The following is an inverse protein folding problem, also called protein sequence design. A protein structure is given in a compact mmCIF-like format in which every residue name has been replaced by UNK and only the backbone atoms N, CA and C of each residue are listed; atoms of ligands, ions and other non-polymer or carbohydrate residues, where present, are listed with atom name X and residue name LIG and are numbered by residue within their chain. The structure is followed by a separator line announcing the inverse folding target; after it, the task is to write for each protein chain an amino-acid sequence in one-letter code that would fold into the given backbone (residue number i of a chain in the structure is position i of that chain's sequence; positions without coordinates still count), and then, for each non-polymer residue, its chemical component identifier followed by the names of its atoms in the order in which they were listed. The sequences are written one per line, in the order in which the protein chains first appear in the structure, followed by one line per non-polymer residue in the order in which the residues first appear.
data_IF_298169176329
#
_entry.id   IF_298169176329
#
_cell.length_a   1.000
_cell.length_b   1.000
_cell.length_c   1.000
_cell.angle_alpha   90.00
_cell.angle_beta   90.00
_cell.angle_gamma   90.00
#
_symmetry.space_group_name_H-M   'P 1'
#
loop_
_entity.id
_entity.type
_entity.pdbx_description
1 polymer ?
#
# COMPACT_ATOMS: atom_id res chain seq x y z
N UNK A 1 -15.59 -13.10 24.18
CA UNK A 1 -14.56 -12.26 24.57
C UNK A 1 -14.61 -11.73 23.19
N UNK A 2 -14.01 -10.40 22.71
CA UNK A 2 -13.91 -9.50 21.89
C UNK A 2 -12.61 -10.12 21.22
N UNK A 3 -13.51 -10.29 19.56
CA UNK A 3 -11.85 -10.47 18.67
C UNK A 3 -10.66 -9.83 18.92
N UNK A 4 -9.51 -10.58 18.63
CA UNK A 4 -8.06 -10.14 18.83
C UNK A 4 -7.52 -10.21 17.12
N UNK A 5 -6.72 -8.94 16.84
CA UNK A 5 -5.97 -8.72 15.67
C UNK A 5 -5.06 -8.20 15.99
N UNK A 6 -3.67 -8.58 15.50
CA UNK A 6 -2.31 -8.47 15.68
C UNK A 6 -2.05 -8.05 14.65
N UNK A 7 -1.17 -6.60 14.33
CA UNK A 7 -0.44 -5.73 13.28
C UNK A 7 0.97 -5.74 13.82
N UNK A 8 1.63 -6.43 12.44
CA UNK A 8 2.86 -6.06 12.70
C UNK A 8 3.11 -4.92 12.07
N UNK A 9 3.24 -3.70 12.71
CA UNK A 9 4.05 -2.45 11.83
C UNK A 9 2.83 -1.04 11.97
N UNK A 10 2.45 -0.58 13.17
CA UNK A 10 1.71 0.42 13.33
C UNK A 10 2.39 1.89 12.50
N UNK A 11 2.80 2.12 10.77
CA UNK A 11 2.51 2.85 10.28
C UNK A 11 1.01 3.61 9.08
N UNK A 12 1.50 4.28 8.34
CA UNK A 12 0.29 5.60 8.10
C UNK A 12 -0.92 4.76 7.81
N UNK A 13 -1.18 3.34 6.89
CA UNK A 13 -2.21 2.46 6.37
C UNK A 13 -2.29 1.88 8.01
N UNK A 14 -1.65 1.12 8.68
CA UNK A 14 -1.94 0.10 9.53
C UNK A 14 -2.83 0.68 10.67
N UNK A 15 -2.11 2.10 10.95
CA UNK A 15 -3.18 2.88 11.91
C UNK A 15 -4.69 3.29 11.15
N UNK A 16 -4.99 3.12 10.12
CA UNK A 16 -6.45 3.68 9.87
C UNK A 16 -6.95 2.28 9.78
N UNK A 17 -6.20 1.02 9.39
CA UNK A 17 -6.99 -0.50 9.79
C UNK A 17 -7.19 -0.63 10.99
N UNK A 18 -6.28 -0.10 12.05
CA UNK A 18 -6.48 -0.51 13.30
C UNK A 18 -7.69 0.55 14.20
N UNK A 19 -8.23 1.57 12.96
CA UNK A 19 -9.46 2.26 13.75
C UNK A 19 -10.30 1.58 12.85
N UNK A 20 -10.56 1.16 12.16
CA UNK A 20 -11.37 0.56 11.54
C UNK A 20 -11.93 -0.55 12.20
N UNK A 21 -10.93 -1.74 12.76
CA UNK A 21 -11.30 -2.68 13.27
C UNK A 21 -11.94 -2.58 14.91
N UNK A 22 -11.23 -1.19 15.38
CA UNK A 22 -11.84 -1.46 16.44
C UNK A 22 -12.82 -0.49 16.41
N UNK A 23 -13.18 0.22 15.70
CA UNK A 23 -14.50 0.85 15.30
C UNK A 23 -15.94 0.01 15.36
N UNK A 24 -15.14 -1.68 15.30
CA UNK A 24 -16.17 -2.83 14.56
C UNK A 24 -15.78 -3.68 15.55
N UNK A 25 -15.64 -3.51 16.85
CA UNK A 25 -15.27 -4.29 18.58
C UNK A 25 -14.02 -4.95 18.54
N UNK A 26 -13.35 -4.54 17.39
CA UNK A 26 -11.52 -5.91 17.58
C UNK A 26 -11.00 -5.29 18.88
N UNK A 27 -10.32 -6.06 19.41
CA UNK A 27 -9.42 -5.29 20.21
C UNK A 27 -7.52 -5.38 19.08
N UNK A 28 -7.48 -5.10 18.97
CA UNK A 28 -6.40 -4.17 17.95
C UNK A 28 -4.89 -4.12 19.05
N UNK A 29 -3.83 -4.78 19.02
CA UNK A 29 -2.53 -4.93 19.07
C UNK A 29 -1.58 -4.65 18.05
N UNK A 30 -0.46 -4.17 18.53
CA UNK A 30 0.48 -3.60 17.52
C UNK A 30 1.38 -3.62 17.69
N UNK A 31 2.77 -4.02 17.05
CA UNK A 31 3.62 -3.49 16.99
C UNK A 31 4.32 -2.11 15.74
N UNK A 32 5.78 -1.68 16.35
CA UNK A 32 6.04 -0.49 16.04
C UNK A 32 6.15 0.78 16.91
N UNK A 33 6.56 1.96 16.11
CA UNK A 33 7.15 2.69 17.03
C UNK A 33 5.56 3.86 17.88
N UNK A 34 4.08 3.50 17.43
CA UNK A 34 3.29 4.00 17.77
C UNK A 34 2.33 2.98 18.13
N UNK A 35 2.82 1.53 18.20
CA UNK A 35 2.40 0.44 19.20
C UNK A 35 2.63 -0.26 20.07
N UNK A 36 2.02 -0.95 21.03
CA UNK A 36 1.66 -1.22 22.43
C UNK A 36 2.73 -2.26 22.32
N UNK A 37 3.40 -2.43 21.79
CA UNK A 37 4.25 -3.47 21.85
C UNK A 37 5.75 -3.59 21.12
N UNK A 38 7.03 -3.58 21.76
CA UNK A 38 8.00 -3.47 20.67
C UNK A 38 8.34 -4.73 19.60
N UNK A 39 8.65 -4.44 18.63
CA UNK A 39 8.40 -5.51 17.26
C UNK A 39 10.16 -6.47 18.02
N UNK A 40 10.98 -5.83 18.69
CA UNK A 40 11.97 -7.16 19.09
C UNK A 40 11.94 -7.33 20.61
N UNK A 41 10.24 -7.22 21.16
CA UNK A 41 10.30 -8.18 22.50
C UNK A 41 9.30 -9.23 22.32
N UNK A 42 11.03 -9.92 21.59
CA UNK A 42 9.86 -11.61 21.49
C UNK A 42 8.75 -12.08 21.96
N UNK A 43 9.25 -11.65 23.74
CA UNK A 43 8.07 -12.48 24.75
C UNK A 43 6.39 -11.52 24.33
N UNK A 44 6.82 -10.48 24.51
CA UNK A 44 5.18 -9.60 24.37
C UNK A 44 4.47 -9.78 23.02
N UNK A 45 5.54 -10.29 21.51
CA UNK A 45 4.92 -10.68 20.72
C UNK A 45 4.41 -11.77 20.62
N UNK A 46 5.15 -13.15 21.02
CA UNK A 46 4.34 -14.40 20.87
C UNK A 46 3.24 -14.41 21.82
N UNK A 47 2.89 -13.23 22.66
CA UNK A 47 1.45 -13.06 23.82
C UNK A 47 0.76 -12.85 22.89
N UNK A 48 1.56 -12.01 22.22
CA UNK A 48 -0.34 -10.85 21.00
C UNK A 48 -0.69 -11.82 19.92
N UNK A 49 0.29 -12.64 19.86
CA UNK A 49 0.06 -13.47 18.63
C UNK A 49 -0.59 -14.97 19.06
N UNK A 50 -0.34 -15.39 20.79
CA UNK A 50 -1.31 -16.47 21.17
C UNK A 50 -2.89 -16.00 20.64
N UNK A 51 -2.80 -14.85 21.33
CA UNK A 51 -4.39 -14.67 21.71
C UNK A 51 -4.98 -14.28 20.51
N UNK A 52 -4.38 -13.52 19.45
CA UNK A 52 -4.95 -13.33 18.05
C UNK A 52 -5.23 -13.98 17.46
N UNK A 53 -6.37 -13.84 16.83
CA UNK A 53 -7.39 -14.84 16.02
C UNK A 53 -6.42 -14.55 14.34
N UNK A 54 -6.38 -13.05 13.82
CA UNK A 54 -5.84 -12.30 12.62
C UNK A 54 -4.90 -11.70 13.07
N UNK A 55 -4.03 -11.56 11.91
CA UNK A 55 -2.70 -11.18 12.15
C UNK A 55 -2.29 -10.52 10.44
N UNK A 56 -2.00 -9.48 10.39
CA UNK A 56 -1.59 -8.72 8.72
C UNK A 56 -0.37 -7.88 9.66
N UNK A 57 0.48 -8.37 8.71
CA UNK A 57 1.69 -7.33 8.29
C UNK A 57 1.88 -6.47 7.55
N UNK A 58 2.13 -4.86 7.92
CA UNK A 58 2.49 -3.79 7.24
C UNK A 58 4.24 -3.61 6.94
N UNK A 59 5.09 -5.03 7.37
CA UNK A 59 6.48 -3.94 7.97
C UNK A 59 6.68 -4.81 6.14
N UNK A 60 7.60 -3.37 5.67
CA UNK A 60 8.28 -4.03 3.98
C UNK A 60 9.40 -5.15 4.52
N UNK A 61 10.17 -6.32 3.80
CA UNK A 61 10.94 -6.85 3.54
C UNK A 61 12.48 -5.72 4.10
N UNK A 62 13.19 -6.80 4.48
CA UNK A 62 14.75 -5.53 4.79
C UNK A 62 15.57 -5.74 3.34
N UNK A 63 16.56 -5.16 3.55
CA UNK A 63 17.42 -4.47 1.84
C UNK A 63 17.93 -5.93 1.30
N UNK A 64 18.14 -7.48 2.45
CA UNK A 64 18.87 -8.32 2.32
C UNK A 64 17.93 -9.51 2.08
N UNK A 65 16.82 -9.59 1.85
CA UNK A 65 15.61 -10.52 0.93
C UNK A 65 14.87 -11.03 1.89
N UNK A 66 15.00 -10.82 3.52
CA UNK A 66 14.28 -11.62 4.54
C UNK A 66 13.41 -10.75 4.74
N UNK A 67 11.62 -11.49 5.05
CA UNK A 67 10.95 -10.36 5.58
C UNK A 67 10.92 -10.91 6.86
N UNK A 68 11.18 -9.75 7.88
CA UNK A 68 11.38 -9.66 9.24
C UNK A 68 10.61 -10.29 10.43
N UNK A 69 8.96 -10.70 9.89
CA UNK A 69 8.11 -10.93 10.45
C UNK A 69 8.19 -12.42 10.15
N UNK A 70 8.86 -12.89 8.77
CA UNK A 70 8.16 -14.60 8.46
C UNK A 70 9.74 -14.86 9.33
N UNK A 71 10.94 -14.10 9.20
CA UNK A 71 12.04 -14.60 9.68
C UNK A 71 12.00 -14.91 11.28
N UNK A 72 11.62 -13.94 12.09
CA UNK A 72 11.19 -13.98 13.58
C UNK A 72 9.68 -14.87 14.06
N UNK A 73 9.14 -14.81 13.58
CA UNK A 73 7.35 -15.03 13.85
C UNK A 73 6.99 -15.69 13.29
N UNK A 74 7.02 -16.33 12.19
CA UNK A 74 6.36 -17.71 10.98
C UNK A 74 5.92 -18.44 11.92
N UNK A 75 6.49 -18.92 13.32
CA UNK A 75 5.91 -20.05 13.88
C UNK A 75 4.08 -19.61 14.51
N UNK A 76 4.52 -18.47 15.32
CA UNK A 76 2.91 -17.91 15.76
C UNK A 76 2.23 -17.23 14.54
N UNK A 77 2.10 -17.52 12.79
CA UNK A 77 1.57 -17.07 12.12
C UNK A 77 0.67 -18.80 11.80
N UNK A 78 0.77 -19.85 12.19
CA UNK A 78 0.37 -21.31 12.00
C UNK A 78 -0.96 -21.24 12.60
N UNK A 79 -2.06 -21.61 11.87
CA UNK A 79 -3.70 -21.94 12.58
C UNK A 79 -4.17 -19.85 12.64
N UNK A 80 -3.56 -19.89 12.16
CA UNK A 80 -4.25 -18.22 12.12
C UNK A 80 -5.74 -18.29 11.26
N UNK A 81 -6.94 -18.12 12.01
CA UNK A 81 -7.78 -17.96 11.31
C UNK A 81 -7.65 -17.44 9.82
N UNK A 82 -6.98 -15.94 9.66
CA UNK A 82 -7.10 -15.10 9.11
C UNK A 82 -5.43 -14.43 9.15
N UNK A 83 -4.45 -14.24 7.92
CA UNK A 83 -3.21 -13.78 7.55
C UNK A 83 -3.27 -13.20 6.55
N UNK A 84 -2.49 -11.43 6.59
CA UNK A 84 -2.46 -10.69 5.69
C UNK A 84 -1.50 -10.20 5.60
N UNK A 85 -1.25 -9.81 4.51
CA UNK A 85 0.11 -8.75 3.70
C UNK A 85 0.31 -7.71 2.94
N UNK A 86 0.95 -6.70 3.31
CA UNK A 86 0.51 -5.46 3.04
C UNK A 86 1.88 -5.21 1.82
N UNK A 87 1.72 -5.77 0.46
CA UNK A 87 2.89 -6.13 -0.31
C UNK A 87 2.56 -4.75 -1.30
N UNK A 88 3.40 -4.64 -2.13
CA UNK A 88 3.42 -3.35 -2.98
C UNK A 88 3.20 -3.89 -4.82
N UNK A 89 2.72 -3.36 -5.27
CA UNK A 89 2.47 -3.50 -7.19
C UNK A 89 4.13 -3.10 -8.00
N UNK A 90 5.05 -3.06 -7.06
CA UNK A 90 6.72 -2.99 -7.39
C UNK A 90 6.97 -4.61 -7.91
N UNK A 91 6.57 -5.77 -7.35
CA UNK A 91 6.89 -7.00 -7.63
C UNK A 91 6.49 -6.92 -8.93
N UNK A 92 5.87 -6.63 -9.46
CA UNK A 92 5.77 -6.65 -11.14
C UNK A 92 6.52 -6.33 -11.87
N UNK A 93 7.78 -4.71 -11.72
CA UNK A 93 8.52 -4.32 -11.88
C UNK A 93 8.13 -3.31 -13.16
N UNK A 94 8.83 -3.56 -14.30
CA UNK A 94 8.42 -2.71 -15.56
C UNK A 94 7.69 -2.86 -16.42
N UNK A 95 6.87 -2.75 -17.09
CA UNK A 95 5.58 -3.31 -17.92
C UNK A 95 6.00 -2.39 -19.27
N UNK A 96 6.54 -1.44 -19.43
CA UNK A 96 6.39 -0.35 -20.37
C UNK A 96 5.00 0.02 -20.41
N UNK A 97 4.37 0.39 -19.18
CA UNK A 97 2.97 1.22 -19.22
C UNK A 97 2.01 0.27 -19.29
N UNK A 98 2.26 -1.14 -19.85
CA UNK A 98 0.96 -1.96 -19.93
C UNK A 98 0.42 -2.29 -18.79
N UNK A 99 -0.66 -2.83 -18.65
CA UNK A 99 -1.55 -3.17 -17.85
C UNK A 99 -1.23 -4.91 -16.94
N UNK A 100 -1.34 -4.61 -15.69
CA UNK A 100 -1.17 -6.46 -15.40
C UNK A 100 -2.44 -6.47 -14.03
N UNK A 101 -2.52 -7.64 -13.93
CA UNK A 101 -3.13 -8.44 -12.59
C UNK A 101 -2.37 -9.03 -11.95
N UNK A 102 -3.36 -9.77 -10.73
CA UNK A 102 -2.86 -10.53 -10.07
C UNK A 102 -1.79 -12.20 -10.56
N UNK A 103 -2.53 -12.43 -12.10
CA UNK A 103 -1.95 -13.64 -12.50
C UNK A 103 -0.81 -12.91 -13.68
N UNK A 104 -0.02 -11.61 -13.95
CA UNK A 104 1.40 -11.37 -14.46
C UNK A 104 2.53 -11.58 -13.20
N UNK A 105 3.54 -11.75 -13.88
CA UNK A 105 5.00 -12.26 -14.06
C UNK A 105 5.03 -11.09 -12.67
N UNK A 106 5.76 -12.17 -11.56
CA UNK A 106 6.35 -11.04 -10.58
C UNK A 106 7.70 -11.61 -10.48
N UNK A 107 8.59 -10.37 -9.63
CA UNK A 107 10.38 -10.93 -9.74
C UNK A 107 11.19 -9.87 -10.46
N UNK A 108 10.59 -9.31 -11.44
CA UNK A 108 11.35 -8.44 -12.59
C UNK A 108 11.91 -7.14 -12.05
N UNK A 109 10.92 -7.07 -10.91
CA UNK A 109 11.07 -5.77 -10.16
C UNK A 109 12.77 -5.27 -9.99
N UNK A 110 12.96 -3.92 -9.37
CA UNK A 110 14.19 -3.36 -8.74
C UNK A 110 14.32 -4.27 -7.39
N UNK A 111 13.55 -4.48 -6.77
CA UNK A 111 13.61 -4.86 -5.63
C UNK A 111 13.19 -6.72 -5.03
N UNK A 112 13.92 -7.02 -5.62
CA UNK A 112 13.80 -8.58 -5.66
C UNK A 112 12.76 -9.15 -3.94
N UNK A 113 13.83 -8.50 -3.40
CA UNK A 113 13.20 -8.33 -1.80
C UNK A 113 11.50 -8.87 -1.48
N UNK A 114 10.92 -7.25 -2.45
CA UNK A 114 9.67 -7.51 -2.34
C UNK A 114 9.01 -8.57 -3.27
N UNK A 115 9.36 -9.14 -3.61
CA UNK A 115 8.73 -10.44 -4.45
C UNK A 115 9.26 -11.91 -3.99
N UNK A 116 10.21 -12.08 -3.32
CA UNK A 116 10.56 -12.81 -2.56
C UNK A 116 9.47 -12.79 -0.82
N UNK A 117 9.07 -11.35 -0.51
CA UNK A 117 8.23 -11.81 0.94
C UNK A 117 6.81 -12.23 0.17
N UNK A 118 6.47 -11.32 -1.02
CA UNK A 118 4.86 -11.64 -1.52
C UNK A 118 4.90 -13.29 -1.84
N UNK A 119 5.86 -13.84 -2.19
CA UNK A 119 5.36 -15.31 -2.89
C UNK A 119 5.30 -15.85 -1.24
N UNK A 120 6.96 -15.79 -0.10
CA UNK A 120 6.47 -16.29 1.06
C UNK A 120 5.15 -15.68 1.94
N UNK A 121 4.48 -14.94 1.58
CA UNK A 121 3.28 -14.65 2.39
C UNK A 121 2.38 -15.14 1.72
N UNK A 122 2.30 -15.56 0.72
CA UNK A 122 1.09 -16.63 -0.44
C UNK A 122 1.86 -18.27 0.31
N UNK A 123 2.27 -18.67 -0.12
CA UNK A 123 2.77 -20.03 0.23
C UNK A 123 2.29 -20.35 2.13
N UNK A 124 2.06 -19.31 2.61
CA UNK A 124 1.74 -19.40 3.92
C UNK A 124 -0.13 -19.28 4.05
N UNK A 125 -0.80 -18.86 2.70
CA UNK A 125 -1.95 -18.79 2.55
C UNK A 125 -2.62 -17.28 3.03
N UNK A 126 -1.71 -16.22 2.83
CA UNK A 126 -2.18 -15.04 3.34
C UNK A 126 -3.18 -14.21 2.00
N UNK A 127 -3.94 -13.42 2.53
CA UNK A 127 -4.33 -12.12 1.80
C UNK A 127 -3.11 -11.49 1.40
N UNK A 128 -2.69 -11.26 0.57
CA UNK A 128 -1.84 -10.22 -0.12
C UNK A 128 -2.35 -9.27 -0.74
N UNK A 129 -2.12 -8.36 -0.11
CA UNK A 129 -2.47 -6.58 -0.83
C UNK A 129 -1.84 -6.20 -1.33
N UNK A 130 -1.35 -6.13 -3.14
CA UNK A 130 -0.31 -5.91 -4.05
C UNK A 130 -0.89 -3.75 -4.02
N UNK A 131 -0.37 -3.24 -3.07
CA UNK A 131 -0.66 -1.93 -3.22
C UNK A 131 0.12 -0.39 -4.19
N UNK A 132 -0.54 0.19 -4.94
CA UNK A 132 0.34 0.90 -5.73
C UNK A 132 0.45 2.32 -5.02
N UNK A 133 0.76 3.74 -5.94
CA UNK A 133 1.01 4.72 -5.07
C UNK A 133 -0.15 5.05 -4.11
N UNK A 134 0.59 5.07 -2.60
CA UNK A 134 -0.77 5.16 -1.33
C UNK A 134 -0.51 6.76 -1.20
N UNK A 135 -2.01 7.72 -1.69
CA UNK A 135 -1.89 8.83 -1.41
C UNK A 135 -3.26 9.01 -0.34
N UNK A 136 -3.55 10.01 0.46
CA UNK A 136 -4.38 10.52 1.46
C UNK A 136 -3.82 11.41 2.32
N UNK A 137 -4.77 11.70 3.25
CA UNK A 137 -4.88 12.96 4.27
C UNK A 137 -3.60 13.06 4.99
N UNK A 138 -2.58 13.78 4.55
CA UNK A 138 -1.28 14.13 5.86
C UNK A 138 -0.12 13.43 4.84
N UNK A 139 -0.34 12.85 3.38
CA UNK A 139 0.48 11.84 2.63
C UNK A 139 -0.12 12.07 1.25
N UNK A 140 0.02 13.26 0.62
CA UNK A 140 -0.65 13.64 -1.26
C UNK A 140 0.11 14.57 -1.95
N UNK A 141 -0.29 14.76 -3.21
CA UNK A 141 0.26 15.68 -3.85
C UNK A 141 -0.43 17.22 -3.10
N UNK A 142 -1.33 17.58 -2.43
CA UNK A 142 -1.90 18.98 -2.29
C UNK A 142 -1.07 19.14 -1.24
N UNK A 143 -0.17 18.42 -0.35
CA UNK A 143 0.62 19.39 0.60
C UNK A 143 1.91 19.86 0.04
N UNK A 144 2.83 19.00 -1.26
CA UNK A 144 3.41 19.45 -1.94
C UNK A 144 3.21 20.83 -3.05
N UNK A 145 1.84 20.31 -3.03
CA UNK A 145 1.81 21.85 -4.16
C UNK A 145 1.40 23.07 -3.29
N UNK A 146 1.26 22.80 -1.95
CA UNK A 146 0.74 23.54 -1.20
C UNK A 146 2.17 24.68 -0.30
N UNK A 147 3.18 23.43 -0.41
CA UNK A 147 4.44 23.92 0.46
C UNK A 147 5.46 24.14 -0.90
N UNK A 148 4.89 24.45 -2.13
CA UNK A 148 5.57 24.59 -3.48
C UNK A 148 6.91 23.92 -3.88
N UNK A 149 6.52 22.62 -3.31
CA UNK A 149 7.61 21.44 -3.21
C UNK A 149 7.51 20.35 -4.04
N UNK A 150 6.42 20.66 -5.03
CA UNK A 150 5.69 19.90 -6.04
C UNK A 150 6.59 20.09 -7.24
N UNK A 151 6.88 18.86 -8.36
CA UNK A 151 7.65 19.27 -9.71
C UNK A 151 6.89 18.42 -10.95
N UNK A 152 7.10 18.69 -11.70
CA UNK A 152 6.92 18.26 -13.34
C UNK A 152 7.58 17.61 -14.18
N UNK A 153 7.33 16.71 -14.17
CA UNK A 153 8.87 16.13 -14.83
C UNK A 153 8.43 15.62 -16.37
N UNK A 154 9.26 15.72 -17.15
CA UNK A 154 8.82 15.57 -18.87
C UNK A 154 8.94 14.49 -19.01
N UNK A 155 7.99 13.17 -18.78
CA UNK A 155 7.75 11.87 -18.84
C UNK A 155 6.62 11.69 -19.69
N UNK A 156 6.07 11.71 -20.98
CA UNK A 156 4.68 12.31 -21.14
C UNK A 156 3.98 10.58 -21.16
N UNK A 157 4.98 9.33 -21.30
CA UNK A 157 4.22 8.11 -21.61
C UNK A 157 4.21 7.33 -20.22
N UNK A 158 4.88 8.18 -18.72
CA UNK A 158 4.94 7.89 -17.44
C UNK A 158 3.68 7.86 -17.02
N UNK A 159 3.04 6.48 -16.30
CA UNK A 159 2.08 6.56 -15.38
C UNK A 159 2.16 5.56 -14.40
N UNK A 160 1.49 6.19 -13.40
CA UNK A 160 1.50 5.53 -12.22
C UNK A 160 -0.06 4.95 -11.60
N UNK A 161 -0.27 4.25 -11.34
CA UNK A 161 -1.40 3.51 -10.30
C UNK A 161 -1.25 3.77 -9.02
N UNK A 162 -2.68 4.26 -8.50
CA UNK A 162 -2.57 5.10 -6.92
C UNK A 162 -3.96 4.08 -6.34
N UNK A 163 -3.87 4.36 -5.11
CA UNK A 163 -4.98 4.02 -4.10
C UNK A 163 -4.91 4.97 -3.36
N UNK A 164 -6.21 5.63 -3.12
CA UNK A 164 -6.57 6.00 -1.79
C UNK A 164 -6.67 5.02 -0.32
N UNK A 165 -5.74 5.72 0.66
CA UNK A 165 -5.90 5.00 1.83
C UNK A 165 -6.85 4.73 2.55
N UNK A 166 -8.17 5.17 2.56
CA UNK A 166 -9.62 4.90 3.07
C UNK A 166 -9.69 3.36 2.30
N UNK A 167 -9.22 3.45 0.83
CA UNK A 167 -9.79 2.61 0.43
C UNK A 167 -8.84 0.74 0.33
N UNK A 168 -7.82 1.33 0.61
CA UNK A 168 -6.76 -0.09 1.46
C UNK A 168 -7.53 -0.20 2.53
N UNK A 169 -8.39 0.51 3.58
CA UNK A 169 -8.96 0.07 4.60
C UNK A 169 -10.24 -0.68 4.31
N UNK A 170 -11.15 -0.38 3.03
CA UNK A 170 -12.58 -1.32 2.78
C UNK A 170 -12.20 -2.25 2.43
N UNK A 171 -10.84 -2.17 1.27
CA UNK A 171 -10.36 -3.69 0.52
C UNK A 171 -9.96 -4.77 1.84
N UNK A 172 -9.47 -4.49 2.94
CA UNK A 172 -8.41 -5.20 3.62
C UNK A 172 -10.05 -5.71 4.72
N UNK A 173 -10.71 -4.97 4.95
CA UNK A 173 -11.99 -5.03 5.65
C UNK A 173 -12.85 -5.70 4.94
N UNK A 174 -13.36 -5.82 3.62
CA UNK A 174 -14.13 -6.38 2.49
C UNK A 174 -13.12 -8.49 2.76
N UNK A 175 -11.69 -8.53 2.88
CA UNK A 175 -11.18 -9.66 2.94
C UNK A 175 -10.99 -10.48 4.40
N UNK A 176 -11.60 -9.97 5.24
CA UNK A 176 -11.44 -10.83 6.19
C UNK A 176 -12.85 -12.09 6.27
N UNK A 177 -13.87 -12.00 5.49
CA UNK A 177 -14.83 -13.26 5.28
C UNK A 177 -14.10 -13.60 3.82
N UNK A 178 -13.15 -12.72 2.78
CA UNK A 178 -12.98 -13.38 1.71
C UNK A 178 -11.99 -14.65 1.78
N UNK A 179 -12.04 -15.44 0.15
CA UNK A 179 -10.88 -16.37 0.33
C UNK A 179 -9.55 -15.81 0.19
N UNK A 180 -8.39 -16.45 0.83
CA UNK A 180 -7.19 -16.05 1.23
C UNK A 180 -6.90 -16.09 -0.31
N UNK A 181 -5.73 -15.10 -0.97
CA UNK A 181 -5.27 -14.99 -2.16
C UNK A 181 -4.67 -13.32 -2.52
N UNK A 182 -4.09 -13.37 -3.56
CA UNK A 182 -3.51 -12.29 -4.38
C UNK A 182 -4.60 -10.81 -4.83
N UNK A 183 -4.88 -9.56 -3.89
CA UNK A 183 -5.88 -8.70 -4.68
C UNK A 183 -4.99 -6.83 -4.76
N UNK A 184 -4.61 -6.79 -5.86
CA UNK A 184 -4.68 -5.57 -6.51
C UNK A 184 -5.25 -4.57 -5.78
N UNK A 185 -5.27 -3.53 -4.99
CA UNK A 185 -6.14 -2.37 -4.87
C UNK A 185 -5.65 -1.30 -5.16
N UNK A 186 -6.13 -0.90 -6.06
CA UNK A 186 -5.59 0.22 -7.20
C UNK A 186 -6.89 1.16 -7.37
N UNK A 187 -6.64 2.20 -8.07
CA UNK A 187 -7.98 3.06 -8.34
C UNK A 187 -8.44 2.59 -9.93
N UNK A 188 -9.18 3.12 -10.36
CA UNK A 188 -9.24 3.08 -11.70
C UNK A 188 -8.73 3.92 -12.87
N UNK A 189 -8.10 4.83 -12.62
CA UNK A 189 -7.47 5.83 -13.06
C UNK A 189 -5.74 5.99 -12.71
N UNK A 190 -4.74 5.03 -13.45
CA UNK A 190 -3.70 5.02 -13.42
C UNK A 190 -3.41 6.26 -14.47
N UNK A 191 -2.12 7.04 -14.11
CA UNK A 191 -2.50 8.66 -14.27
C UNK A 191 -0.82 9.09 -14.15
N UNK A 192 -0.34 10.25 -14.85
CA UNK A 192 1.36 10.33 -14.97
C UNK A 192 1.68 11.63 -13.30
N UNK A 193 2.53 11.83 -13.03
CA UNK A 193 2.07 12.49 -11.81
C UNK A 193 1.93 14.01 -12.08
N UNK A 194 2.62 14.41 -13.24
CA UNK A 194 1.83 15.91 -13.75
C UNK A 194 0.17 16.03 -13.85
N UNK A 195 -0.58 14.95 -14.11
CA UNK A 195 -1.70 15.34 -13.88
C UNK A 195 -2.70 15.71 -13.24
N UNK A 196 -1.77 14.91 -12.15
CA UNK A 196 -1.89 15.28 -10.32
C UNK A 196 -1.75 16.66 -10.10
N UNK A 197 -0.33 16.83 -10.25
CA UNK A 197 -0.11 18.49 -9.72
C UNK A 197 -0.44 19.00 -10.22
N UNK A 198 -1.37 19.08 -11.51
CA UNK A 198 -2.41 20.46 -12.52
C UNK A 198 -3.07 20.18 -11.94
N UNK A 199 -4.13 18.84 -11.60
CA UNK A 199 -5.43 19.02 -10.78
C UNK A 199 -5.49 19.57 -9.60
N UNK A 200 -4.07 19.25 -8.59
CA UNK A 200 -4.35 19.57 -7.64
C UNK A 200 -4.07 21.27 -7.05
N UNK A 201 -3.37 21.75 -8.49
CA UNK A 201 -3.13 22.95 -8.54
C UNK A 201 -4.30 23.82 -8.95
N UNK A 202 -5.00 23.32 -9.85
CA UNK A 202 -6.43 23.95 -10.93
C UNK A 202 -7.45 23.76 -9.04
N UNK A 203 -7.62 22.97 -8.50
CA UNK A 203 -8.64 23.27 -6.97
C UNK A 203 -8.17 24.28 -6.00
N UNK A 204 -6.66 23.97 -6.06
CA UNK A 204 -5.98 25.36 -5.10
C UNK A 204 -6.40 26.47 -6.00
N UNK A 205 -6.41 26.78 -7.01
CA UNK A 205 -6.15 28.03 -7.54
C UNK A 205 -4.59 28.58 -8.03
N UNK A 206 -3.81 27.53 -8.37
CA UNK A 206 -2.38 27.79 -8.40
C UNK A 206 -1.92 27.77 -9.61
N UNK A 207 -0.75 28.33 -10.09
CA UNK A 207 -0.42 27.98 -11.59
C UNK A 207 0.60 26.33 -11.78
N UNK A 208 0.42 25.56 -12.34
CA UNK A 208 1.17 24.43 -12.49
C UNK A 208 3.10 24.73 -12.10
N UNK A 209 3.61 24.14 -11.65
CA UNK A 209 4.97 24.76 -11.72
C UNK A 209 5.79 24.25 -12.97
N UNK A 210 6.70 24.84 -13.27
CA UNK A 210 7.37 24.37 -14.75
C UNK A 210 7.57 22.66 -14.79
N UNK A 211 7.75 22.23 -15.83
CA UNK A 211 8.12 21.24 -16.54
C UNK A 211 9.55 20.86 -17.01
N UNK A 212 9.76 20.21 -15.54
CA UNK A 212 11.67 20.00 -15.88
C UNK A 212 11.97 18.54 -16.35
N UNK A 213 13.37 18.10 -16.87
CA UNK A 213 13.92 17.17 -17.14
C UNK A 213 14.11 16.41 -15.70
N UNK A 214 14.06 15.01 -16.37
CA UNK A 214 14.62 14.44 -15.34
C UNK A 214 16.44 14.68 -14.11
N UNK A 215 16.22 15.21 -15.01
CA UNK A 215 18.02 16.13 -14.82
C UNK A 215 18.37 17.04 -14.08
N UNK A 216 17.49 18.26 -14.10
CA UNK A 216 16.83 19.33 -13.84
C UNK A 216 15.94 19.09 -12.00
N UNK A 217 15.16 18.21 -12.71
CA UNK A 217 14.52 17.79 -11.23
C UNK A 217 15.34 17.41 -10.05
N UNK A 218 16.53 16.95 -10.10
CA UNK A 218 17.68 16.73 -9.46
C UNK A 218 17.00 15.85 -7.80
N UNK A 219 16.07 14.66 -8.96
CA UNK A 219 15.24 13.77 -7.88
C UNK A 219 16.48 12.84 -7.19
N UNK A 220 16.38 12.50 -6.01
CA UNK A 220 16.79 11.35 -4.78
C UNK A 220 16.75 9.99 -5.69
N UNK A 221 17.81 9.06 -5.43
CA UNK A 221 17.93 8.31 -5.75
C UNK A 221 16.96 7.24 -5.95
N UNK A 222 15.72 7.09 -4.78
CA UNK A 222 14.92 6.02 -4.44
C UNK A 222 13.96 7.36 -5.55
N UNK A 223 13.72 8.04 -5.88
CA UNK A 223 12.58 8.86 -6.37
C UNK A 223 12.70 8.60 -7.89
N UNK A 224 13.70 8.73 -8.29
CA UNK A 224 14.09 8.32 -9.21
C UNK A 224 14.37 7.34 -9.88
N UNK A 225 14.16 6.28 -9.17
CA UNK A 225 13.70 4.81 -9.46
C UNK A 225 11.92 4.65 -9.80
N UNK A 226 11.37 5.37 -8.97
CA UNK A 226 9.80 5.56 -9.33
C UNK A 226 9.41 5.45 -10.63
N UNK A 227 10.61 6.68 -11.70
CA UNK A 227 10.39 6.43 -13.04
C UNK A 227 10.72 5.85 -13.93
N UNK A 228 11.78 4.84 -13.40
CA UNK A 228 12.08 3.60 -14.19
C UNK A 228 11.62 2.44 -14.52
N UNK A 229 10.44 2.55 -13.77
CA UNK A 229 8.88 1.27 -14.03
C UNK A 229 7.87 2.10 -14.25
N UNK A 230 7.00 1.61 -15.79
CA UNK A 230 5.89 1.68 -15.93
C UNK A 230 4.71 0.59 -15.77
N UNK A 231 3.89 0.90 -15.48
CA UNK A 231 2.75 -0.20 -15.42
C UNK A 231 1.10 0.31 -15.41
N UNK A 232 0.28 -0.09 -15.42
CA UNK A 232 -0.91 0.02 -14.79
C UNK A 232 -1.51 -1.28 -14.37
N UNK A 233 -2.40 -0.92 -13.06
CA UNK A 233 -2.28 -2.52 -12.10
C UNK A 233 -3.89 -2.34 -12.39
N UNK A 234 -4.57 -3.64 -12.68
CA UNK A 234 -5.81 -3.88 -12.94
C UNK A 234 -6.55 -3.83 -11.34
N UNK A 235 -7.31 -3.48 -10.92
CA UNK A 235 -8.16 -4.16 -9.63
C UNK A 235 -9.45 -5.46 -9.45
N UNK A 236 -9.79 -5.40 -11.02
CA UNK A 236 -11.18 -6.68 -11.12
C UNK A 236 -11.00 -7.86 -10.51
N UNK A 237 -10.30 -8.45 -9.67
CA UNK A 237 -9.89 -9.80 -9.43
C UNK A 237 -10.64 -8.90 -7.89
N UNK A 238 -10.07 -8.10 -7.48
CA UNK A 238 -10.49 -7.49 -6.10
C UNK A 238 -12.25 -7.19 -5.94
N UNK A 239 -12.66 -6.29 -7.02
CA UNK A 239 -13.79 -6.08 -7.26
C UNK A 239 -15.04 -7.48 -7.00
N UNK A 240 -14.40 -8.32 -7.64
CA UNK A 240 -15.39 -9.25 -8.45
C UNK A 240 -15.04 -10.65 -6.60
N UNK A 241 -13.98 -10.29 -6.17
CA UNK A 241 -13.93 -11.38 -5.14
C UNK A 241 -14.23 -11.24 -3.98
N UNK A 242 -13.80 -10.21 -3.70
CA UNK A 242 -13.66 -9.06 -2.35
C UNK A 242 -15.39 -8.43 -2.16
N UNK A 243 -15.97 -7.98 -3.59
CA UNK A 243 -17.13 -7.08 -3.68
C UNK A 243 -16.96 -5.82 -3.23
N UNK A 244 -15.20 -5.44 -3.34
CA UNK A 244 -14.89 -4.62 -3.13
C UNK A 244 -14.87 -3.29 -4.49
N UNK A 245 -15.15 -1.96 -3.95
CA UNK A 245 -15.38 -0.67 -4.72
C UNK A 245 -14.67 0.34 -4.01
N UNK A 246 -13.75 0.66 -5.07
CA UNK A 246 -13.06 2.21 -4.57
C UNK A 246 -13.95 3.35 -3.96
N UNK A 247 -13.82 3.66 -2.90
CA UNK A 247 -14.74 4.81 -2.61
C UNK A 247 -14.36 5.70 -3.51
N UNK A 248 -12.99 6.42 -3.63
CA UNK A 248 -12.43 7.15 -4.85
C UNK A 248 -11.64 6.56 -6.05
N UNK A 249 -12.52 6.20 -6.53
CA UNK A 249 -12.15 5.67 -7.77
C UNK A 249 -11.11 6.27 -9.04
N UNK A 250 -11.11 7.22 -8.86
CA UNK A 250 -9.96 7.81 -9.32
C UNK A 250 -9.31 8.74 -8.55
N UNK A 251 -8.21 9.81 -8.94
CA UNK A 251 -7.68 10.48 -8.11
C UNK A 251 -8.09 11.93 -8.14
N UNK A 252 -9.01 12.21 -9.08
CA UNK A 252 -9.97 13.11 -8.82
C UNK A 252 -10.89 13.28 -7.66
N UNK A 253 -11.63 12.34 -7.29
CA UNK A 253 -12.23 12.27 -6.21
C UNK A 253 -11.39 11.89 -5.17
N UNK A 254 -10.51 11.35 -5.03
CA UNK A 254 -9.46 11.49 -3.83
C UNK A 254 -9.02 12.65 -3.35
N UNK A 255 -8.18 13.76 -4.40
CA UNK A 255 -8.09 15.21 -3.90
C UNK A 255 -9.31 16.02 -3.76
N UNK A 256 -9.97 15.81 -4.34
CA UNK A 256 -11.63 16.47 -3.91
C UNK A 256 -11.73 16.14 -2.54
N UNK A 257 -11.52 15.09 -1.90
CA UNK A 257 -11.40 14.54 -0.20
C UNK A 257 -11.20 15.27 0.63
N UNK A 258 -9.77 15.56 0.17
CA UNK A 258 -8.72 16.08 0.65
C UNK A 258 -8.86 17.61 0.85
N UNK A 259 -9.38 18.38 0.20
CA UNK A 259 -9.60 19.51 0.26
C UNK A 259 -11.09 20.13 0.64
N UNK A 260 -12.10 19.37 1.09
CA UNK A 260 -13.20 19.21 1.65
C UNK A 260 -12.96 19.64 2.61
N UNK A 261 -12.15 19.40 3.99
CA UNK A 261 -11.51 19.21 4.99
C UNK A 261 -11.44 20.43 5.68
#
# INVERSE_FOLDING_TARGET
MKPRFFIFGLGYTAKRIATALESRGWEVIATGRDGQVSFDDQGSVRLGLADASHVLSSIPPGGEGLDPVLDRYSDGLRGKRWIGYLSSTGVYGDTGGAWVDESAPIGTGRRSARSEADLAWQALGAHVFRLPGIYGPGRSVVERVTAGTAQRIDMPDQVFSRVHVDDIVSGVMAALDAPAGVYNLADDCPASQNRLIEEACRRLRRAPPPLLTLEQANLSPMARGFYAENRRVANGKARRVLGWEPRYPTYREGLASLLAR
#
